data_IF_012304496191
#
_entry.id   IF_012304496191
#
_cell.length_a   1.000
_cell.length_b   1.000
_cell.length_c   1.000
_cell.angle_alpha   90.00
_cell.angle_beta   90.00
_cell.angle_gamma   90.00
#
_symmetry.space_group_name_H-M   'P 1'
#
loop_
_entity.id
_entity.type
_entity.pdbx_description
1 polymer ?
#
# COMPACT_ATOMS: atom_id res chain seq x y z
N UNK A 1 10.31 6.73 20.36
CA UNK A 1 10.89 5.11 20.51
C UNK A 1 9.66 4.60 19.50
N UNK A 2 9.64 4.00 17.80
CA UNK A 2 8.85 3.26 17.59
C UNK A 2 8.46 1.89 18.27
N UNK A 3 6.97 1.90 18.33
CA UNK A 3 6.27 1.10 19.06
C UNK A 3 5.42 0.56 18.25
N UNK A 4 4.81 -0.64 17.61
CA UNK A 4 3.72 -0.92 16.76
C UNK A 4 2.76 -1.01 17.72
N UNK A 5 2.66 -1.64 19.35
CA UNK A 5 1.93 -2.01 19.90
C UNK A 5 1.52 -1.07 21.18
N UNK A 6 2.29 0.12 21.15
CA UNK A 6 1.75 1.67 21.72
C UNK A 6 0.74 2.13 21.27
N UNK A 7 -0.53 2.77 22.35
CA UNK A 7 -1.69 3.33 22.29
C UNK A 7 -1.41 4.42 21.70
N UNK A 8 -0.35 5.15 21.69
CA UNK A 8 0.39 6.59 21.35
C UNK A 8 0.31 6.71 19.78
N UNK A 9 -0.35 7.22 19.44
CA UNK A 9 0.47 7.61 17.28
C UNK A 9 1.79 7.73 17.65
N UNK A 10 2.09 8.66 18.20
CA UNK A 10 3.43 9.45 18.00
C UNK A 10 4.49 7.96 18.16
N UNK A 11 4.11 6.98 18.87
CA UNK A 11 5.13 5.99 19.27
C UNK A 11 4.94 4.83 17.96
N UNK A 12 3.58 4.87 17.26
CA UNK A 12 3.40 3.78 16.23
C UNK A 12 3.55 4.21 14.91
N UNK A 13 3.43 5.78 14.94
CA UNK A 13 3.37 6.15 13.74
C UNK A 13 4.93 7.23 13.54
N UNK A 14 5.48 6.73 12.48
CA UNK A 14 7.07 7.25 12.43
C UNK A 14 6.65 8.41 11.51
N UNK A 15 6.67 9.56 11.51
CA UNK A 15 6.45 10.44 10.21
C UNK A 15 7.99 10.37 9.63
N UNK A 16 9.30 10.74 9.99
CA UNK A 16 10.08 10.60 9.33
C UNK A 16 10.86 9.61 8.98
N UNK A 17 10.26 8.13 8.95
CA UNK A 17 10.11 7.25 8.01
C UNK A 17 9.64 7.39 6.82
N UNK A 18 7.99 7.73 7.02
CA UNK A 18 6.71 8.12 6.30
C UNK A 18 7.49 9.13 5.01
N UNK A 19 8.14 9.83 5.57
CA UNK A 19 8.92 10.55 4.74
C UNK A 19 10.16 10.26 3.65
N UNK A 20 10.73 9.44 4.47
CA UNK A 20 12.39 9.09 3.80
C UNK A 20 11.52 7.75 2.90
N UNK A 21 10.53 7.18 2.76
CA UNK A 21 10.06 6.92 2.15
C UNK A 21 9.41 7.13 0.74
N UNK A 22 8.66 8.57 1.25
CA UNK A 22 8.26 9.17 0.36
C UNK A 22 9.25 9.25 -1.25
N UNK A 23 10.27 9.92 -0.36
CA UNK A 23 11.45 10.21 -0.90
C UNK A 23 12.29 9.18 -1.66
N UNK A 24 12.35 7.95 -1.31
CA UNK A 24 12.97 7.41 -1.93
C UNK A 24 11.75 6.18 -2.86
N UNK A 25 10.88 6.72 -2.65
CA UNK A 25 9.54 6.19 -4.18
C UNK A 25 9.84 7.07 -4.89
N UNK A 26 9.56 8.58 -5.07
CA UNK A 26 9.85 9.95 -6.05
C UNK A 26 11.06 9.07 -6.85
N UNK A 27 12.55 9.02 -5.60
CA UNK A 27 13.96 8.46 -6.50
C UNK A 27 14.11 7.65 -7.40
N UNK A 28 13.05 6.46 -7.01
CA UNK A 28 12.98 5.20 -8.02
C UNK A 28 11.60 4.78 -9.00
N UNK A 29 10.77 5.90 -8.84
CA UNK A 29 9.62 5.55 -9.82
C UNK A 29 10.08 4.98 -11.36
N UNK A 30 10.95 5.83 -11.51
CA UNK A 30 11.43 5.06 -13.30
C UNK A 30 12.55 4.11 -12.89
N UNK A 31 12.61 3.96 -11.66
CA UNK A 31 13.66 2.52 -12.05
C UNK A 31 13.52 0.98 -12.68
N UNK A 32 13.80 0.94 -13.53
CA UNK A 32 12.88 -0.29 -14.12
C UNK A 32 13.42 -1.62 -13.35
N UNK A 33 14.41 -1.39 -13.28
CA UNK A 33 15.13 -2.56 -13.11
C UNK A 33 14.44 -2.86 -11.19
N UNK A 34 14.51 -2.30 -10.51
CA UNK A 34 14.05 -2.15 -8.87
C UNK A 34 12.31 -2.45 -9.31
N UNK A 35 11.51 -1.64 -9.82
CA UNK A 35 10.19 -2.17 -10.44
C UNK A 35 10.37 -3.61 -10.23
N UNK A 36 11.01 -4.26 -11.39
CA UNK A 36 11.32 -5.56 -12.04
C UNK A 36 11.57 -6.34 -10.69
N UNK A 37 12.42 -6.28 -10.05
CA UNK A 37 13.01 -6.99 -9.11
C UNK A 37 11.30 -7.01 -7.54
N UNK A 38 10.88 -6.38 -7.69
CA UNK A 38 9.82 -6.07 -6.56
C UNK A 38 8.36 -6.76 -7.17
N UNK A 39 8.14 -6.62 -8.58
CA UNK A 39 7.34 -7.46 -9.64
C UNK A 39 7.27 -8.78 -8.79
N UNK A 40 8.69 -9.40 -9.44
CA UNK A 40 9.15 -11.28 -9.29
C UNK A 40 9.03 -11.48 -7.58
N UNK A 41 9.26 -10.52 -6.74
CA UNK A 41 8.96 -10.85 -5.14
C UNK A 41 7.74 -11.24 -5.22
N UNK A 42 6.28 -9.64 -5.92
CA UNK A 42 5.28 -10.16 -5.58
C UNK A 42 4.36 -11.06 -6.18
N UNK A 43 5.32 -11.56 -7.14
CA UNK A 43 4.68 -13.17 -8.21
C UNK A 43 4.86 -14.11 -7.01
N UNK A 44 6.06 -14.16 -6.60
CA UNK A 44 6.23 -15.31 -5.73
C UNK A 44 5.21 -15.23 -4.05
N UNK A 45 4.07 -14.33 -4.34
CA UNK A 45 3.21 -14.20 -3.03
C UNK A 45 3.75 -13.43 -1.67
N UNK A 46 4.66 -12.96 -1.65
CA UNK A 46 5.20 -12.48 -0.62
C UNK A 46 5.00 -10.99 -0.29
N UNK A 47 4.92 -10.75 1.05
CA UNK A 47 4.45 -9.06 1.37
C UNK A 47 5.61 -8.25 0.92
N UNK A 48 5.37 -7.21 0.63
CA UNK A 48 6.29 -5.96 0.16
C UNK A 48 6.65 -5.08 1.27
N UNK A 49 7.36 -4.69 1.17
CA UNK A 49 7.76 -3.59 2.40
C UNK A 49 7.23 -2.36 2.09
N UNK A 50 6.89 -1.29 3.43
CA UNK A 50 6.29 -0.12 2.96
C UNK A 50 6.84 1.12 1.54
N UNK A 51 8.51 0.71 1.57
CA UNK A 51 9.52 1.40 0.57
C UNK A 51 9.17 0.70 -1.02
N UNK A 52 8.70 -0.41 -0.98
CA UNK A 52 9.13 -1.32 -2.36
C UNK A 52 7.35 -0.69 -2.70
N UNK A 53 5.96 -0.80 -1.52
CA UNK A 53 4.79 -0.61 -2.17
C UNK A 53 4.88 1.08 -2.73
N UNK A 54 5.85 1.77 -2.19
CA UNK A 54 5.79 3.07 -2.44
C UNK A 54 6.39 3.34 -3.37
N UNK A 55 7.61 2.59 -4.03
CA UNK A 55 7.95 2.43 -5.43
C UNK A 55 6.76 2.18 -6.22
N UNK A 56 5.93 1.14 -6.14
CA UNK A 56 5.37 1.07 -7.16
C UNK A 56 4.00 1.76 -7.53
N UNK A 57 3.56 2.67 -6.26
CA UNK A 57 2.39 3.44 -5.92
C UNK A 57 3.01 4.57 -7.10
N UNK A 58 4.48 4.91 -7.18
CA UNK A 58 4.98 6.23 -7.69
C UNK A 58 5.15 6.12 -9.16
N UNK A 59 4.96 4.40 -9.50
CA UNK A 59 5.36 3.98 -10.76
C UNK A 59 5.15 4.81 -12.27
N UNK A 60 6.01 5.43 -12.83
CA UNK A 60 5.39 6.33 -14.02
C UNK A 60 5.75 5.42 -15.16
N UNK A 61 6.40 4.56 -15.47
CA UNK A 61 6.25 3.52 -16.35
C UNK A 61 5.52 3.06 -16.87
N UNK A 62 4.95 3.41 -17.62
CA UNK A 62 3.55 2.79 -18.38
C UNK A 62 3.32 1.30 -18.57
N UNK A 63 4.29 0.77 -18.80
CA UNK A 63 4.94 -0.76 -19.21
C UNK A 63 4.73 -1.58 -17.82
N UNK A 64 5.05 -1.09 -17.13
CA UNK A 64 5.38 -1.62 -15.80
C UNK A 64 4.06 -1.77 -15.11
N UNK A 65 3.25 -0.60 -15.04
CA UNK A 65 1.79 -0.43 -14.33
C UNK A 65 1.35 -1.09 -15.04
N UNK A 66 1.14 -2.11 -15.99
CA UNK A 66 0.23 -3.11 -17.33
C UNK A 66 0.63 -4.15 -15.98
N UNK A 67 2.07 -4.36 -16.06
CA UNK A 67 2.26 -5.30 -15.80
C UNK A 67 1.60 -5.89 -13.89
N UNK A 68 1.68 -4.66 -13.20
CA UNK A 68 1.19 -4.38 -12.22
C UNK A 68 -0.22 -4.92 -11.74
N UNK A 69 -0.81 -3.98 -13.19
CA UNK A 69 -2.12 -4.55 -13.08
C UNK A 69 -2.70 -5.84 -13.46
N UNK A 70 -1.93 -6.79 -14.32
CA UNK A 70 -2.05 -8.05 -14.95
C UNK A 70 -1.74 -8.92 -13.50
N UNK A 71 -0.62 -8.32 -12.88
CA UNK A 71 -0.62 -9.12 -11.45
C UNK A 71 -1.40 -9.26 -10.90
N UNK A 72 -1.96 -8.06 -10.32
CA UNK A 72 -3.21 -7.87 -9.33
C UNK A 72 -4.22 -8.75 -9.68
N UNK A 73 -4.62 -8.49 -11.12
CA UNK A 73 -5.93 -9.77 -11.44
C UNK A 73 -5.49 -11.18 -11.39
N UNK A 74 -4.46 -11.42 -11.24
CA UNK A 74 -3.83 -12.83 -11.44
C UNK A 74 -3.59 -13.05 -9.88
N UNK A 75 -3.43 -12.89 -9.02
CA UNK A 75 -3.68 -12.84 -7.55
C UNK A 75 -5.07 -12.94 -7.52
N UNK A 76 -6.11 -12.07 -7.65
CA UNK A 76 -7.60 -11.70 -7.44
C UNK A 76 -7.87 -13.50 -7.57
N UNK A 77 -7.76 -13.77 -9.05
CA UNK A 77 -8.20 -15.19 -9.50
C UNK A 77 -7.64 -15.98 -8.86
N UNK A 78 -6.14 -16.10 -8.25
CA UNK A 78 -5.91 -17.63 -7.72
C UNK A 78 -6.45 -17.53 -6.14
N UNK A 79 -6.76 -16.49 -5.80
CA UNK A 79 -7.28 -16.72 -4.09
C UNK A 79 -8.86 -16.77 -3.97
N UNK A 80 -9.61 -15.70 -5.13
CA UNK A 80 -11.22 -15.85 -5.24
C UNK A 80 -11.73 -15.87 -6.34
N UNK A 81 -10.90 -16.26 -7.46
CA UNK A 81 -11.77 -16.70 -8.35
C UNK A 81 -12.37 -15.54 -9.18
N UNK A 82 -13.89 -15.87 -9.25
CA UNK A 82 -14.56 -14.81 -9.63
C UNK A 82 -15.54 -14.26 -8.66
N UNK A 83 -15.31 -14.31 -7.49
CA UNK A 83 -16.14 -14.13 -6.40
C UNK A 83 -15.51 -12.72 -5.84
N UNK A 84 -16.66 -11.95 -5.77
CA UNK A 84 -16.80 -10.39 -5.38
C UNK A 84 -16.75 -10.66 -3.58
N UNK A 85 -15.64 -9.93 -2.95
CA UNK A 85 -15.76 -9.99 -1.75
C UNK A 85 -16.65 -9.05 -1.32
N UNK A 86 -17.62 -8.89 -0.86
CA UNK A 86 -18.41 -7.77 -0.08
C UNK A 86 -18.66 -7.60 1.41
N UNK A 87 -18.19 -6.55 1.77
CA UNK A 87 -18.32 -6.19 3.49
C UNK A 87 -18.99 -5.18 3.86
N UNK A 88 -19.75 -4.47 4.85
CA UNK A 88 -20.05 -3.43 5.12
C UNK A 88 -19.26 -3.10 6.62
N UNK A 89 -19.21 -1.85 6.85
CA UNK A 89 -18.43 -1.21 8.14
C UNK A 89 -19.76 -1.16 9.49
N UNK A 90 -19.56 -1.89 10.55
CA UNK A 90 -20.01 -2.18 11.45
C UNK A 90 -19.80 -0.75 12.08
N UNK A 91 -20.90 -0.08 11.98
CA UNK A 91 -20.89 1.06 12.71
C UNK A 91 -21.24 1.64 14.28
N UNK A 92 -20.41 1.50 15.65
CA UNK A 92 -20.47 1.54 16.88
C UNK A 92 -21.55 2.75 17.43
N UNK A 93 -21.14 3.71 16.56
CA UNK A 93 -21.76 5.31 17.24
C UNK A 93 -21.45 5.76 16.25
N UNK A 94 -22.58 7.00 15.86
CA UNK A 94 -22.33 7.91 15.17
C UNK A 94 -21.82 9.46 16.06
N UNK A 95 -21.63 9.14 16.99
CA UNK A 95 -21.42 10.11 18.07
C UNK A 95 -20.11 10.46 17.78
N UNK A 96 -19.95 12.10 17.33
CA UNK A 96 -18.59 12.66 16.94
C UNK A 96 -18.30 14.01 17.61
N UNK A 97 -16.93 13.87 18.26
CA UNK A 97 -16.44 15.26 18.81
C UNK A 97 -16.11 16.58 17.41
N UNK A 98 -15.98 15.84 16.64
CA UNK A 98 -14.98 16.78 15.60
C UNK A 98 -16.47 17.37 14.39
N UNK A 99 -16.02 18.55 14.20
CA UNK A 99 -16.77 19.60 13.85
C UNK A 99 -16.82 19.71 11.89
N UNK A 100 -16.05 18.46 11.59
CA UNK A 100 -16.35 18.33 10.01
C UNK A 100 -17.41 18.41 9.63
N UNK A 101 -17.22 19.27 8.42
CA UNK A 101 -18.23 19.82 7.25
C UNK A 101 -18.78 19.18 6.40
N UNK A 102 -18.34 17.96 6.14
CA UNK A 102 -19.14 16.74 5.33
C UNK A 102 -20.35 16.15 6.31
N UNK A 103 -20.04 15.81 7.68
CA UNK A 103 -21.47 15.36 8.57
C UNK A 103 -21.82 16.45 8.63
#
# INVERSE_FOLDING_TARGET
MYSPESPKAEEFINHEEILQTLEYAEKNKNNAELIDQIIEKAKKRKGLSHREAAVLLDCEIEEKNEEIYALAQQIKKDFYGSRIVMFAPLYLSNYCVNGCVYC
#
